data_IF_016338503458
#
_entry.id   IF_016338503458
#
_cell.length_a   1.000
_cell.length_b   1.000
_cell.length_c   1.000
_cell.angle_alpha   90.00
_cell.angle_beta   90.00
_cell.angle_gamma   90.00
#
_symmetry.space_group_name_H-M   'P 1'
#
loop_
_entity.id
_entity.type
_entity.pdbx_description
1 polymer ?
#
# COMPACT_ATOMS: atom_id res chain seq x y z
N UNK A 1 -5.37 5.40 12.09
CA UNK A 1 -5.47 3.83 11.97
C UNK A 1 -4.76 2.88 11.41
N UNK A 2 -3.60 2.31 11.96
CA UNK A 2 -2.90 1.76 11.62
C UNK A 2 -3.18 0.30 10.83
N UNK A 3 -2.33 0.01 9.68
CA UNK A 3 -2.24 -1.08 9.06
C UNK A 3 -1.00 -1.96 9.20
N UNK A 4 -1.11 -3.41 9.11
CA UNK A 4 0.10 -4.44 9.15
C UNK A 4 -0.29 -5.71 8.61
N UNK A 5 0.90 -5.92 7.93
CA UNK A 5 1.80 -7.02 7.51
C UNK A 5 -0.21 -8.14 7.55
N UNK A 6 -0.49 -8.62 6.48
CA UNK A 6 -1.54 -9.12 6.24
C UNK A 6 -3.43 -8.75 6.14
N UNK A 7 -2.98 -7.66 6.45
CA UNK A 7 -4.37 -6.62 6.63
C UNK A 7 -4.79 -6.50 5.15
N UNK A 8 -6.23 -6.61 5.45
CA UNK A 8 -7.24 -6.82 3.72
C UNK A 8 -7.29 -5.13 3.79
N UNK A 9 -6.98 -4.75 2.15
CA UNK A 9 -7.22 -3.22 1.93
C UNK A 9 -7.76 -3.33 0.60
N UNK A 10 -8.41 -1.75 0.12
CA UNK A 10 -8.82 -1.53 -1.21
C UNK A 10 -8.10 -0.05 -1.09
N UNK A 11 -7.64 0.28 -2.52
CA UNK A 11 -7.44 1.35 -3.02
C UNK A 11 -8.14 2.07 -4.74
N UNK A 12 -8.21 3.01 -4.87
CA UNK A 12 -8.72 3.30 -5.88
C UNK A 12 -7.31 3.34 -7.32
N UNK A 13 -7.62 2.40 -8.55
CA UNK A 13 -7.57 3.51 -9.58
C UNK A 13 -7.52 3.52 -10.44
N UNK A 14 -7.35 4.00 -11.88
CA UNK A 14 -7.45 4.74 -12.92
C UNK A 14 -8.96 3.59 -13.18
N UNK A 15 -8.76 2.20 -13.14
CA UNK A 15 -9.73 0.72 -13.75
C UNK A 15 -11.19 0.83 -12.76
N UNK A 16 -10.88 1.44 -11.60
CA UNK A 16 -11.64 1.43 -10.54
C UNK A 16 -11.43 1.20 -9.17
N UNK A 17 -11.48 0.36 -8.34
CA UNK A 17 -11.20 -0.16 -6.99
C UNK A 17 -10.70 -1.32 -6.92
N UNK A 18 -9.57 -1.51 -6.53
CA UNK A 18 -8.82 -2.87 -6.47
C UNK A 18 -8.80 -3.48 -4.92
N UNK A 19 -8.83 -4.72 -4.85
CA UNK A 19 -8.74 -5.35 -3.17
C UNK A 19 -7.27 -5.51 -3.14
N UNK A 20 -6.54 -5.63 -1.95
CA UNK A 20 -5.51 -6.58 -2.15
C UNK A 20 -4.79 -6.55 -0.66
N UNK A 21 -3.74 -7.02 -0.38
CA UNK A 21 -3.39 -7.21 0.82
C UNK A 21 -2.44 -6.78 1.43
N UNK A 22 -1.65 -5.88 2.80
CA UNK A 22 -0.68 -5.69 2.84
C UNK A 22 0.30 -6.34 3.23
N UNK A 23 1.59 -5.79 2.46
CA UNK A 23 2.56 -7.33 2.03
C UNK A 23 3.41 -6.41 3.17
N UNK A 24 3.98 -5.01 3.70
CA UNK A 24 4.79 -4.98 4.25
C UNK A 24 4.50 -3.39 5.04
N UNK A 25 5.03 -3.19 6.02
CA UNK A 25 4.95 -1.50 6.14
C UNK A 25 6.39 -0.69 6.36
N UNK A 26 6.45 0.23 5.32
CA UNK A 26 7.92 1.20 5.72
C UNK A 26 7.32 2.73 6.46
N UNK A 27 8.37 2.78 7.27
CA UNK A 27 7.71 4.18 7.86
C UNK A 27 9.65 5.42 7.60
N UNK A 28 10.18 4.58 6.58
CA UNK A 28 11.27 5.01 6.36
C UNK A 28 10.83 5.05 4.27
N UNK A 29 12.03 6.00 3.99
CA UNK A 29 11.79 6.46 2.26
C UNK A 29 11.86 5.30 1.80
N UNK A 30 11.30 4.74 1.06
CA UNK A 30 11.14 3.12 0.34
C UNK A 30 11.69 3.40 -1.36
N UNK A 31 12.35 2.73 -1.70
CA UNK A 31 12.22 2.96 -3.36
C UNK A 31 12.12 1.83 -3.86
N UNK A 32 11.32 1.76 -4.93
CA UNK A 32 10.07 0.40 -5.53
C UNK A 32 10.09 1.07 -7.38
N UNK A 33 10.27 0.14 -7.42
CA UNK A 33 10.46 0.02 -8.90
C UNK A 33 10.75 1.78 -9.59
N UNK A 34 11.98 2.28 -9.43
CA UNK A 34 12.77 2.97 -10.16
C UNK A 34 11.78 5.00 -9.59
N UNK A 35 10.85 4.24 -8.09
CA UNK A 35 10.45 5.76 -7.68
C UNK A 35 10.59 5.27 -6.26
N UNK A 36 10.57 6.74 -5.65
CA UNK A 36 11.32 6.64 -4.24
C UNK A 36 9.97 7.63 -3.50
N UNK A 37 9.35 6.81 -2.52
CA UNK A 37 8.24 7.34 -1.56
C UNK A 37 8.79 7.24 -0.42
N UNK A 38 7.97 8.58 -0.22
CA UNK A 38 8.71 9.29 1.50
C UNK A 38 7.56 8.68 2.19
N UNK A 39 8.13 7.79 3.54
CA UNK A 39 7.73 7.24 4.66
C UNK A 39 8.26 7.94 5.71
N UNK A 40 7.26 8.07 6.83
CA UNK A 40 7.67 8.27 8.07
C UNK A 40 6.76 7.40 9.08
N UNK A 41 6.73 7.35 10.43
CA UNK A 41 6.23 7.02 11.07
C UNK A 41 4.55 7.24 11.30
N UNK A 42 4.47 8.70 11.15
CA UNK A 42 3.20 9.64 10.99
C UNK A 42 2.80 8.81 9.60
N UNK A 43 3.05 9.02 8.83
CA UNK A 43 2.90 8.29 7.09
C UNK A 43 3.55 7.70 6.14
N UNK A 44 2.97 6.14 6.73
CA UNK A 44 3.60 4.97 6.47
C UNK A 44 3.65 5.09 4.89
N UNK A 45 4.63 3.81 4.17
CA UNK A 45 4.13 3.60 2.59
C UNK A 45 4.18 2.30 3.06
N UNK A 46 2.99 1.75 2.38
CA UNK A 46 2.51 0.11 2.31
C UNK A 46 2.79 -0.66 1.46
N UNK A 47 3.38 -1.79 1.11
CA UNK A 47 3.47 -2.09 -0.10
C UNK A 47 2.41 -3.39 -0.16
N UNK A 48 1.62 -2.88 -1.07
CA UNK A 48 0.30 -3.95 -1.27
C UNK A 48 0.14 -4.99 -2.10
N UNK A 49 -0.53 -6.14 -2.36
CA UNK A 49 -0.67 -6.92 -3.43
C UNK A 49 -2.05 -7.13 -3.59
N UNK A 50 -1.84 -6.53 -5.51
CA UNK A 50 -3.74 -6.90 -5.61
C UNK A 50 -4.12 -8.81 -5.69
N UNK A 51 -5.13 -8.95 -4.89
CA UNK A 51 -6.01 -10.13 -5.15
C UNK A 51 -6.09 -10.37 -6.46
N UNK A 52 -6.66 -9.88 -7.29
CA UNK A 52 -7.25 -10.03 -8.86
C UNK A 52 -5.63 -10.50 -9.84
N UNK A 53 -4.70 -9.80 -9.78
CA UNK A 53 -3.04 -10.12 -10.98
C UNK A 53 -2.02 -10.30 -9.88
N UNK A 54 -2.35 -10.49 -8.40
CA UNK A 54 -0.92 -10.46 -7.42
C UNK A 54 0.49 -9.59 -8.01
N UNK A 55 0.08 -8.42 -8.64
CA UNK A 55 0.68 -7.35 -8.76
C UNK A 55 1.15 -6.16 -7.65
N UNK A 56 2.12 -6.23 -7.72
CA UNK A 56 2.22 -5.37 -6.49
C UNK A 56 2.50 -3.92 -6.55
N UNK A 57 2.06 -2.63 -5.62
CA UNK A 57 1.67 -1.43 -5.54
C UNK A 57 2.52 -0.76 -4.11
N UNK A 58 2.90 0.41 -4.29
CA UNK A 58 3.42 1.12 -3.32
C UNK A 58 2.13 2.50 -2.84
N UNK A 59 1.72 2.56 -1.88
CA UNK A 59 0.80 3.12 -1.60
C UNK A 59 1.03 3.78 0.18
N UNK A 60 0.45 5.27 0.07
CA UNK A 60 0.60 6.01 1.40
C UNK A 60 -0.81 5.38 2.12
N UNK A 61 -0.60 5.53 3.47
CA UNK A 61 -2.07 4.63 4.70
C UNK A 61 -2.94 5.33 4.09
N UNK A 62 -3.38 7.08 3.75
CA UNK A 62 -4.53 7.46 3.28
C UNK A 62 -4.82 7.36 1.98
N UNK A 63 -3.87 6.47 1.19
CA UNK A 63 -4.70 5.96 -0.01
C UNK A 63 -5.37 4.49 -0.21
N UNK A 64 -5.31 4.33 1.31
CA UNK A 64 -6.04 2.90 1.63
C UNK A 64 -7.16 2.70 2.56
N UNK A 65 -8.17 2.15 1.91
CA UNK A 65 -8.98 1.68 2.81
C UNK A 65 -8.99 0.52 3.54
N UNK A 66 -9.11 0.16 4.70
CA UNK A 66 -9.27 -1.03 5.43
C UNK A 66 -10.14 -1.88 5.13
N UNK A 67 -10.36 -2.94 4.31
CA UNK A 67 -11.89 -4.06 4.13
C UNK A 67 -11.93 -4.73 5.94
#
# INVERSE_FOLDING_TARGET
>A
MALKEGDKVSWNTPQGKTHGTVNSKHTKDLKFQDQTFRASGEDPVYLVESEKTGAEAAHHEKALDKR
#
